data_IF_457920553244
#
_entry.id   IF_457920553244
#
_cell.length_a   1.000
_cell.length_b   1.000
_cell.length_c   1.000
_cell.angle_alpha   90.00
_cell.angle_beta   90.00
_cell.angle_gamma   90.00
#
_symmetry.space_group_name_H-M   'P 1'
#
loop_
_entity.id
_entity.type
_entity.pdbx_description
1 polymer ?
#
# COMPACT_ATOMS: atom_id res chain seq x y z
N UNK A 1 11.03 -6.57 8.13
CA UNK A 1 10.15 -6.39 9.34
C UNK A 1 8.77 -7.78 9.14
N UNK A 2 8.06 -7.52 8.14
CA UNK A 2 7.00 -8.51 8.15
C UNK A 2 7.05 -9.60 7.32
N UNK A 3 8.20 -9.39 6.43
CA UNK A 3 8.53 -10.29 5.10
C UNK A 3 9.40 -11.33 5.95
N UNK A 4 10.23 -11.07 7.16
CA UNK A 4 11.17 -12.19 8.02
C UNK A 4 10.54 -12.51 9.03
N UNK A 5 9.26 -12.36 9.53
CA UNK A 5 8.34 -13.17 10.28
C UNK A 5 7.39 -13.96 9.88
N UNK A 6 7.29 -13.91 8.27
CA UNK A 6 5.90 -14.58 7.45
C UNK A 6 4.54 -14.15 7.55
N UNK A 7 4.24 -13.17 8.21
CA UNK A 7 3.19 -12.53 8.39
C UNK A 7 2.81 -11.27 7.32
N UNK A 8 3.60 -11.29 5.81
CA UNK A 8 2.98 -10.52 4.73
C UNK A 8 1.46 -11.05 4.56
N UNK A 9 0.51 -9.75 3.96
CA UNK A 9 -0.76 -10.14 4.02
C UNK A 9 -0.84 -10.74 2.64
N UNK A 10 -1.94 -11.54 2.64
CA UNK A 10 -2.22 -12.43 1.54
C UNK A 10 -3.32 -11.96 0.85
N UNK A 11 -3.34 -12.21 -0.64
CA UNK A 11 -4.54 -11.51 -1.10
C UNK A 11 -3.93 -11.46 -2.95
N UNK A 12 -5.07 -11.19 -3.70
CA UNK A 12 -4.52 -10.64 -5.18
C UNK A 12 -5.35 -9.37 -5.42
N UNK A 13 -5.25 -8.25 -5.10
CA UNK A 13 -5.65 -7.16 -5.99
C UNK A 13 -6.17 -7.20 -7.37
N UNK A 14 -5.16 -7.56 -8.13
CA UNK A 14 -5.07 -7.67 -9.49
C UNK A 14 -4.44 -6.10 -10.29
N UNK A 15 -4.28 -5.38 -8.74
CA UNK A 15 -3.45 -3.93 -9.27
C UNK A 15 -2.24 -4.19 -8.47
N UNK A 16 -1.13 -3.02 -9.18
CA UNK A 16 0.21 -2.77 -9.06
C UNK A 16 0.61 -1.49 -8.56
N UNK A 17 1.60 -1.10 -7.99
CA UNK A 17 1.77 0.22 -7.64
C UNK A 17 1.74 1.32 -9.27
N UNK A 18 1.88 0.68 -10.51
CA UNK A 18 1.84 1.22 -11.68
C UNK A 18 0.18 1.74 -12.05
N UNK A 19 -0.54 1.29 -11.31
CA UNK A 19 -1.92 1.39 -11.23
C UNK A 19 -2.66 2.77 -10.87
N UNK A 20 -1.44 3.65 -10.20
CA UNK A 20 -2.11 4.93 -9.73
C UNK A 20 -0.91 5.87 -10.42
N UNK A 21 -1.98 6.88 -10.06
CA UNK A 21 -1.16 8.34 -10.76
C UNK A 21 0.04 8.90 -9.96
N UNK A 22 -0.21 8.45 -8.61
CA UNK A 22 0.67 9.28 -7.33
C UNK A 22 1.87 8.21 -7.30
N UNK A 23 2.57 7.34 -8.22
CA UNK A 23 2.99 6.43 -7.98
C UNK A 23 4.50 6.94 -7.60
N UNK A 24 4.88 7.64 -8.62
CA UNK A 24 6.43 8.55 -8.45
C UNK A 24 6.55 9.21 -7.31
N UNK A 25 5.67 9.43 -6.51
CA UNK A 25 5.67 10.00 -4.70
C UNK A 25 6.07 9.27 -3.96
N UNK A 26 6.35 7.84 -4.10
CA UNK A 26 6.71 6.65 -3.42
C UNK A 26 8.03 6.64 -3.25
N UNK A 27 8.79 6.94 -1.94
CA UNK A 27 10.14 6.73 -2.23
C UNK A 27 10.68 5.28 -2.44
N UNK A 28 12.23 5.74 -2.78
CA UNK A 28 12.73 4.06 -2.87
C UNK A 28 12.56 3.05 -1.60
N UNK A 29 12.60 3.40 -0.07
CA UNK A 29 12.69 2.79 0.67
C UNK A 29 11.50 2.33 1.04
N UNK A 30 9.96 2.69 0.51
CA UNK A 30 8.72 2.48 0.73
C UNK A 30 8.28 1.64 -0.55
N UNK A 31 8.96 1.38 -1.43
CA UNK A 31 8.24 1.15 -2.39
C UNK A 31 7.93 -0.17 -2.62
N UNK A 32 9.26 -1.45 -2.17
CA UNK A 32 8.74 -2.85 -2.07
C UNK A 32 7.32 -3.03 -1.07
N UNK A 33 7.52 -2.41 -0.15
CA UNK A 33 6.68 -2.17 1.25
C UNK A 33 5.05 -2.11 0.21
N UNK A 34 4.96 -0.77 0.07
CA UNK A 34 3.82 -0.53 -0.66
C UNK A 34 3.24 -1.23 -1.86
N UNK A 35 3.71 -2.22 -2.36
CA UNK A 35 3.88 -3.24 -3.84
C UNK A 35 3.06 -3.94 -3.06
N UNK A 36 4.03 -4.37 -2.07
CA UNK A 36 3.36 -5.71 -1.44
C UNK A 36 1.88 -5.44 -0.96
N UNK A 37 1.50 -4.08 -0.18
CA UNK A 37 -0.23 -3.84 -0.08
C UNK A 37 -0.66 -3.55 -0.95
N UNK A 38 -0.27 -3.39 -1.83
CA UNK A 38 -1.08 -3.02 -3.23
C UNK A 38 -1.74 -4.37 -3.83
N UNK A 39 -1.05 -5.11 -4.33
CA UNK A 39 -0.42 -6.34 -4.40
C UNK A 39 -1.99 -7.32 -3.57
N UNK A 40 -1.44 -7.36 -2.20
CA UNK A 40 -2.41 -7.80 -1.23
C UNK A 40 -3.92 -7.28 -1.06
N UNK A 41 -3.90 -6.34 -1.44
CA UNK A 41 -5.46 -5.89 -1.40
C UNK A 41 -5.90 -5.20 0.13
N UNK A 42 -4.18 -4.77 0.29
CA UNK A 42 -4.23 -4.36 2.08
C UNK A 42 -4.49 -3.19 1.64
N UNK A 43 -4.11 -2.03 0.67
CA UNK A 43 -4.13 -0.91 0.41
C UNK A 43 -4.57 -0.25 -0.92
N UNK A 44 -6.12 0.04 -1.50
CA UNK A 44 -6.47 0.49 -2.67
C UNK A 44 -6.72 1.51 -2.97
N UNK A 45 -6.04 2.63 -2.30
CA UNK A 45 -6.01 3.63 -2.61
C UNK A 45 -7.77 4.80 -2.82
N UNK A 46 -7.87 6.06 -2.98
CA UNK A 46 -9.01 6.48 -3.81
C UNK A 46 -8.56 7.32 -4.29
N UNK A 47 -9.58 7.36 -5.36
CA UNK A 47 -9.63 7.96 -6.63
C UNK A 47 -8.29 7.70 -7.64
N UNK A 48 -8.29 6.31 -8.11
CA UNK A 48 -7.00 6.27 -8.56
C UNK A 48 -5.25 6.81 -8.06
N UNK A 49 -5.54 7.09 -6.57
CA UNK A 49 -4.24 7.52 -5.91
C UNK A 49 -3.98 6.80 -4.66
N UNK A 50 -3.02 6.75 -4.21
CA UNK A 50 -2.27 6.24 -3.25
C UNK A 50 -1.88 7.15 -1.71
N UNK A 51 -1.97 8.49 -2.10
CA UNK A 51 -2.14 9.78 -1.37
C UNK A 51 -0.54 9.90 -0.74
N UNK A 52 0.72 9.06 -0.83
CA UNK A 52 1.61 8.34 0.14
C UNK A 52 2.23 9.98 0.62
N UNK A 53 1.96 11.05 0.15
CA UNK A 53 2.38 12.16 1.16
C UNK A 53 1.62 12.72 1.95
N UNK A 54 -0.02 12.16 2.29
CA UNK A 54 -0.90 12.85 2.95
C UNK A 54 -0.83 11.96 4.46
N UNK A 55 -1.13 12.70 4.85
CA UNK A 55 -1.63 11.91 6.79
C UNK A 55 -2.31 11.33 6.52
N UNK A 56 -1.96 9.81 7.49
CA UNK A 56 -3.28 8.91 7.14
C UNK A 56 -4.38 9.57 8.42
N UNK A 57 -5.50 9.14 8.52
CA UNK A 57 -6.03 9.06 9.69
C UNK A 57 -6.38 7.78 10.50
N UNK A 58 -6.84 8.46 12.01
CA UNK A 58 -7.03 6.84 12.70
C UNK A 58 -7.90 5.72 11.95
N UNK A 59 -8.74 6.55 11.54
CA UNK A 59 -9.51 5.50 10.68
C UNK A 59 -9.76 4.40 9.77
N UNK A 60 -8.59 5.30 9.30
CA UNK A 60 -7.90 4.09 7.98
C UNK A 60 -7.07 3.26 8.91
N UNK A 61 -6.00 3.84 9.91
CA UNK A 61 -5.51 2.58 10.33
C UNK A 61 -6.28 1.88 11.28
N UNK A 62 -7.35 1.61 11.81
CA UNK A 62 -8.14 0.70 12.05
C UNK A 62 -8.58 -0.36 11.24
N UNK A 63 -8.74 0.30 9.62
CA UNK A 63 -9.00 -0.69 9.30
C UNK A 63 -7.92 -1.63 8.75
N UNK A 64 -6.86 -1.10 9.01
CA UNK A 64 -5.03 -1.91 8.54
C UNK A 64 -5.02 -2.97 9.57
N UNK A 65 -5.44 -2.63 11.12
CA UNK A 65 -5.15 -3.71 11.72
C UNK A 65 -6.35 -4.63 12.33
#
# INVERSE_FOLDING_TARGET
>A
ALKVIGQLPQGDSGKTLLDFSDASQIDEWAGEAMAAFVVTGTIGGSNGSLTPLSTTTRAEMAQVL
#
